data_IF_170270664539
#
_entry.id   IF_170270664539
#
_cell.length_a   1.000
_cell.length_b   1.000
_cell.length_c   1.000
_cell.angle_alpha   90.00
_cell.angle_beta   90.00
_cell.angle_gamma   90.00
#
_symmetry.space_group_name_H-M   'P 1'
#
loop_
_entity.id
_entity.type
_entity.pdbx_description
1 polymer ?
#
# COMPACT_ATOMS: atom_id res chain seq x y z
N UNK A 1 -1.82 -0.07 0.48
CA UNK A 1 -2.41 -1.11 1.11
C UNK A 1 -1.65 -0.86 2.61
N UNK A 2 -2.64 -1.62 3.47
CA UNK A 2 -1.80 -1.80 5.11
C UNK A 2 -0.08 -2.30 5.45
N UNK A 3 0.05 -2.43 6.25
CA UNK A 3 1.22 -2.53 6.51
C UNK A 3 1.34 -4.45 7.17
N UNK A 4 2.29 -4.95 6.29
CA UNK A 4 2.01 -6.90 6.62
C UNK A 4 2.86 -6.99 8.19
N UNK A 5 2.07 -8.55 8.48
CA UNK A 5 2.99 -8.26 9.76
C UNK A 5 2.63 -10.35 9.85
N UNK A 6 3.90 -10.76 9.97
CA UNK A 6 3.68 -12.16 9.95
C UNK A 6 5.05 -12.39 11.47
N UNK A 7 3.96 -13.51 12.27
CA UNK A 7 5.08 -13.94 13.86
C UNK A 7 5.57 -12.72 14.15
N UNK A 8 4.88 -11.65 14.65
CA UNK A 8 5.19 -10.66 15.13
C UNK A 8 6.17 -9.71 14.07
N UNK A 9 6.75 -9.99 12.93
CA UNK A 9 7.61 -9.07 12.52
C UNK A 9 6.83 -8.05 11.30
N UNK A 10 7.36 -7.36 10.75
CA UNK A 10 6.67 -6.23 10.10
C UNK A 10 7.16 -7.28 8.96
N UNK A 11 6.39 -6.99 7.66
CA UNK A 11 6.74 -7.81 6.58
C UNK A 11 6.27 -6.65 5.28
N UNK A 12 7.02 -6.41 4.51
CA UNK A 12 7.03 -5.48 3.44
C UNK A 12 6.99 -6.38 2.39
N UNK A 13 6.00 -6.04 1.17
CA UNK A 13 6.26 -6.47 -0.31
C UNK A 13 7.16 -6.86 -1.24
N UNK A 14 8.00 -5.53 -0.89
CA UNK A 14 9.25 -5.68 -1.56
C UNK A 14 10.50 -6.83 -1.34
N UNK A 15 10.28 -6.90 0.33
CA UNK A 15 11.53 -7.70 0.86
C UNK A 15 10.82 -8.90 1.27
N UNK A 16 10.20 -8.83 1.64
CA UNK A 16 9.26 -10.64 1.75
C UNK A 16 9.50 -11.52 1.15
N UNK A 17 9.30 -11.31 -0.64
CA UNK A 17 9.39 -11.68 -1.44
C UNK A 17 10.73 -12.44 -1.82
N UNK A 18 11.95 -11.76 -1.79
CA UNK A 18 13.01 -12.01 -1.97
C UNK A 18 13.42 -12.76 -0.71
N UNK A 19 13.17 -12.53 0.24
CA UNK A 19 13.71 -13.33 1.54
C UNK A 19 13.07 -15.17 1.49
N UNK A 20 11.35 -14.60 1.28
CA UNK A 20 10.58 -16.48 0.61
C UNK A 20 11.08 -17.26 -0.07
N UNK A 21 11.61 -16.75 -1.09
CA UNK A 21 12.59 -17.53 -2.13
C UNK A 21 13.85 -17.89 -1.52
N UNK A 22 14.53 -17.35 -1.24
CA UNK A 22 15.92 -17.69 -0.69
C UNK A 22 15.31 -18.98 0.47
N UNK A 23 14.17 -18.65 1.25
CA UNK A 23 13.94 -19.65 1.91
C UNK A 23 13.60 -20.89 1.88
N UNK A 24 12.89 -20.89 0.39
CA UNK A 24 12.23 -22.08 -0.24
C UNK A 24 13.37 -22.39 -1.25
N UNK A 25 14.17 -22.05 -1.37
CA UNK A 25 15.60 -22.62 -2.21
C UNK A 25 16.05 -23.19 -1.14
N UNK A 26 16.41 -23.05 -0.40
CA UNK A 26 17.26 -23.46 0.90
C UNK A 26 16.78 -24.76 1.65
N UNK A 27 15.29 -24.72 1.46
CA UNK A 27 14.43 -26.07 1.91
C UNK A 27 13.87 -25.21 3.06
N UNK A 28 13.48 -24.48 3.78
CA UNK A 28 13.53 -23.71 5.28
C UNK A 28 12.08 -23.86 5.22
N UNK A 29 11.39 -23.49 4.14
CA UNK A 29 9.56 -23.35 4.42
C UNK A 29 9.44 -24.53 2.83
N UNK A 30 8.39 -25.22 3.19
CA UNK A 30 7.45 -25.39 2.13
C UNK A 30 6.98 -24.65 1.11
N UNK A 31 6.08 -25.08 0.26
CA UNK A 31 5.06 -24.29 -1.23
C UNK A 31 4.35 -23.59 -0.11
N UNK A 32 3.52 -24.51 0.74
CA UNK A 32 2.56 -23.80 1.95
C UNK A 32 2.98 -22.23 2.91
N UNK A 33 3.95 -22.90 3.34
CA UNK A 33 4.59 -21.80 4.04
C UNK A 33 5.08 -20.94 3.07
N UNK A 34 5.51 -21.04 2.15
CA UNK A 34 5.84 -19.40 1.13
C UNK A 34 4.79 -18.39 0.64
N UNK A 35 3.34 -19.46 0.02
CA UNK A 35 2.45 -18.45 -0.33
C UNK A 35 1.97 -17.87 1.28
N UNK A 36 1.85 -18.67 2.22
CA UNK A 36 1.62 -17.74 3.82
C UNK A 36 2.55 -16.81 4.00
N UNK A 37 3.63 -16.58 3.73
CA UNK A 37 4.68 -15.83 4.26
C UNK A 37 4.21 -14.60 3.26
N UNK A 38 4.58 -14.64 2.07
CA UNK A 38 4.03 -13.64 0.96
C UNK A 38 2.65 -13.01 0.97
N UNK A 39 1.44 -13.57 1.20
CA UNK A 39 0.35 -12.94 1.18
C UNK A 39 0.66 -12.20 2.57
N UNK A 40 1.27 -12.52 3.56
CA UNK A 40 1.06 -11.96 4.83
C UNK A 40 1.93 -10.52 4.72
N UNK A 41 2.34 -10.20 3.94
CA UNK A 41 3.03 -8.55 3.20
C UNK A 41 2.22 -8.34 2.36
N UNK A 42 1.01 -8.29 1.75
CA UNK A 42 0.06 -8.17 0.98
C UNK A 42 -1.25 -8.15 1.85
N UNK A 43 -1.57 -7.17 3.14
CA UNK A 43 -2.96 -7.66 3.57
C UNK A 43 -3.93 -7.14 3.46
N UNK A 44 -4.31 -6.28 2.28
CA UNK A 44 -5.23 -5.09 1.82
C UNK A 44 -5.33 -4.67 0.29
N UNK A 45 -5.92 -4.03 -0.33
CA UNK A 45 -6.36 -3.41 -0.86
C UNK A 45 -5.60 -2.10 -1.24
N UNK A 46 -4.87 -2.08 -2.69
CA UNK A 46 -3.99 -0.62 -2.81
C UNK A 46 -2.60 -1.12 -3.87
N UNK A 47 -2.04 0.06 -3.58
CA UNK A 47 -0.56 0.07 -3.75
C UNK A 47 0.51 -0.46 -2.98
N UNK A 48 1.68 -1.55 -3.26
CA UNK A 48 2.54 -1.89 -2.11
C UNK A 48 2.86 -0.88 -1.39
N UNK A 49 3.02 -1.81 0.18
CA UNK A 49 3.51 -0.61 1.33
C UNK A 49 5.23 -0.27 1.32
N UNK A 50 5.40 -0.64 0.20
CA UNK A 50 6.79 -0.04 0.24
C UNK A 50 6.73 1.43 -0.21
N UNK A 51 7.86 2.29 -0.05
CA UNK A 51 7.79 4.03 -0.84
C UNK A 51 8.90 3.74 -1.91
N UNK A 52 7.57 3.02 -2.74
CA UNK A 52 8.70 3.23 -3.94
C UNK A 52 7.75 4.46 -4.84
N UNK A 53 7.65 4.22 -6.26
CA UNK A 53 7.47 4.82 -7.52
C UNK A 53 5.77 5.52 -7.00
N UNK A 54 5.21 4.41 -6.54
CA UNK A 54 3.33 5.09 -6.46
C UNK A 54 3.31 5.51 -4.96
N UNK A 55 3.84 5.45 -4.18
CA UNK A 55 3.59 6.05 -2.34
C UNK A 55 4.83 7.19 -2.89
N UNK A 56 5.93 7.54 -3.25
CA UNK A 56 6.67 8.77 -4.38
C UNK A 56 5.81 9.82 -4.86
N UNK A 57 4.83 9.17 -5.88
CA UNK A 57 4.21 10.00 -6.90
C UNK A 57 2.83 10.32 -5.96
N UNK A 58 2.26 9.39 -5.58
CA UNK A 58 1.25 10.14 -4.33
C UNK A 58 1.73 11.04 -3.59
N UNK A 59 2.70 11.35 -3.29
CA UNK A 59 3.28 12.17 -1.79
C UNK A 59 3.79 13.66 -3.17
N UNK A 60 4.12 13.39 -4.01
CA UNK A 60 4.25 14.62 -5.12
C UNK A 60 3.14 14.76 -5.57
N UNK A 61 2.30 14.50 -5.94
CA UNK A 61 1.08 14.98 -6.16
C UNK A 61 0.15 15.83 -5.31
N UNK A 62 0.63 15.48 -4.15
CA UNK A 62 0.08 16.18 -2.72
C UNK A 62 0.41 17.20 -2.27
N UNK A 63 2.16 17.68 -2.55
CA UNK A 63 2.75 18.23 -2.29
C UNK A 63 2.37 19.78 -3.56
N UNK A 64 1.97 19.32 -4.49
CA UNK A 64 1.94 19.95 -5.64
C UNK A 64 0.55 20.81 -5.42
N UNK A 65 -0.46 20.25 -4.80
CA UNK A 65 -1.55 20.47 -4.71
C UNK A 65 -2.79 19.99 -5.59
N UNK A 66 -2.21 18.83 -6.13
CA UNK A 66 -3.29 18.06 -7.24
C UNK A 66 -3.84 17.31 -5.90
N UNK A 67 -3.88 16.88 -5.06
CA UNK A 67 -4.45 15.88 -4.11
C UNK A 67 -4.80 16.88 -2.49
N UNK A 68 -5.58 16.65 -1.87
CA UNK A 68 -6.26 16.71 -0.84
C UNK A 68 -4.59 16.88 0.21
N UNK A 69 -5.22 17.62 1.58
CA UNK A 69 -3.64 17.83 1.90
C UNK A 69 -3.87 16.71 3.41
N UNK A 70 -3.09 15.38 3.36
CA UNK A 70 -3.14 14.59 4.35
C UNK A 70 -3.31 12.91 3.19
N UNK A 71 -4.34 12.87 1.96
CA UNK A 71 -4.61 12.04 1.66
C UNK A 71 -3.56 11.32 0.95
N UNK A 72 -1.91 11.66 0.94
CA UNK A 72 -0.75 10.30 0.15
C UNK A 72 -0.88 9.56 1.80
N UNK A 73 -1.14 10.20 2.43
CA UNK A 73 -0.86 9.33 4.13
C UNK A 73 -1.86 8.08 4.26
N UNK A 74 -2.98 8.45 3.96
CA UNK A 74 -4.48 7.38 4.38
C UNK A 74 -4.53 6.01 3.60
N UNK A 75 -3.79 4.83 3.79
CA UNK A 75 -4.12 3.50 3.04
C UNK A 75 -5.55 3.26 2.51
N UNK A 76 -5.55 2.60 1.19
CA UNK A 76 -6.57 2.38 0.33
C UNK A 76 -8.07 2.06 1.06
N UNK A 77 -7.68 0.75 2.19
CA UNK A 77 -8.94 0.23 2.65
C UNK A 77 -9.81 1.09 3.81
N UNK A 78 -8.78 2.09 3.98
CA UNK A 78 -9.49 3.55 5.59
C UNK A 78 -10.35 4.10 4.53
N UNK A 79 -11.25 4.58 5.43
CA UNK A 79 -12.66 5.53 4.92
C UNK A 79 -12.38 6.79 4.77
N UNK A 80 -11.16 7.18 5.48
CA UNK A 80 -10.49 8.52 4.91
C UNK A 80 -10.06 8.65 3.61
N UNK A 81 -9.71 7.80 2.86
CA UNK A 81 -9.91 7.52 1.17
C UNK A 81 -11.06 7.99 0.28
N UNK A 82 -11.96 7.80 0.97
CA UNK A 82 -13.20 7.62 0.00
C UNK A 82 -14.07 9.27 0.53
N UNK A 83 -13.80 9.76 1.61
CA UNK A 83 -13.79 11.16 2.00
C UNK A 83 -13.26 11.87 1.17
N UNK A 84 -12.07 11.91 1.35
CA UNK A 84 -10.75 12.51 0.08
C UNK A 84 -11.35 12.46 -1.22
N UNK A 85 -11.84 11.50 -2.22
CA UNK A 85 -11.86 11.00 -3.46
C UNK A 85 -13.51 12.23 -4.00
N UNK A 86 -14.31 12.02 -2.34
CA UNK A 86 -15.90 12.76 -3.04
C UNK A 86 -15.02 14.39 -2.65
N UNK A 87 -14.47 14.60 -1.66
CA UNK A 87 -14.24 16.22 -1.31
C UNK A 87 -13.48 16.63 -2.47
N UNK A 88 -12.53 15.84 -3.20
CA UNK A 88 -11.84 16.32 -4.54
C UNK A 88 -12.53 16.15 -5.25
N UNK A 89 -13.54 15.23 -5.66
CA UNK A 89 -14.61 15.18 -7.01
C UNK A 89 -15.32 16.50 -6.34
N UNK A 90 -15.80 17.36 -5.84
CA UNK A 90 -16.67 18.38 -5.28
C UNK A 90 -15.90 19.46 -5.58
N UNK A 91 -14.90 19.61 -5.72
CA UNK A 91 -13.54 20.96 -5.63
C UNK A 91 -13.41 20.86 -7.23
N UNK A 92 -13.13 20.18 -7.89
CA UNK A 92 -13.19 20.04 -9.31
C UNK A 92 -14.11 20.37 -10.24
N UNK A 93 -15.32 19.94 -9.63
CA UNK A 93 -16.58 20.20 -10.36
C UNK A 93 -16.51 21.94 -10.83
N UNK A 94 -16.77 21.80 -12.08
CA UNK A 94 -17.07 23.07 -12.62
C UNK A 94 -18.57 23.91 -12.02
N UNK A 95 -18.15 25.30 -11.55
CA UNK A 95 -19.16 25.95 -10.81
C UNK A 95 -20.79 25.96 -11.90
N UNK A 96 -21.06 25.51 -11.32
CA UNK A 96 -22.55 25.63 -12.03
C UNK A 96 -23.26 27.11 -12.45
N UNK A 97 -23.42 26.93 -13.72
CA UNK A 97 -23.66 28.77 -13.70
C UNK A 97 -24.98 29.34 -13.67
#
# INVERSE_FOLDING_TARGET
>A
MLNGWHKGERTGSGTIVWKAREMLAAGEIDQAGFVKLVASSAPSTGYCNTMGTATTMNSLAEALGMQLPGSAAIPAPCSGIRRNASRTRSRDRPARA
#
